data_IF_945749189784
#
_entry.id   IF_945749189784
#
_cell.length_a   1.000
_cell.length_b   1.000
_cell.length_c   1.000
_cell.angle_alpha   90.00
_cell.angle_beta   90.00
_cell.angle_gamma   90.00
#
_symmetry.space_group_name_H-M   'P 1'
#
loop_
_entity.id
_entity.type
_entity.pdbx_description
1 polymer ?
#
# COMPACT_ATOMS: atom_id res chain seq x y z
N UNK A 1 -8.18 -16.43 6.68
CA UNK A 1 -7.66 -15.13 7.18
C UNK A 1 -8.15 -14.00 6.88
N UNK A 2 -9.15 -13.24 7.52
CA UNK A 2 -9.78 -11.69 7.44
C UNK A 2 -8.55 -10.71 7.35
N UNK A 3 -8.81 -10.20 6.32
CA UNK A 3 -7.77 -9.17 5.86
C UNK A 3 -8.11 -7.74 6.72
N UNK A 4 -6.90 -7.30 7.10
CA UNK A 4 -6.72 -6.21 7.68
C UNK A 4 -7.66 -4.87 7.16
N UNK A 5 -8.57 -4.46 8.02
CA UNK A 5 -9.43 -3.02 7.20
C UNK A 5 -8.50 -1.50 7.16
N UNK A 6 -8.07 -0.77 6.52
CA UNK A 6 -7.57 0.47 6.09
C UNK A 6 -8.08 1.22 7.97
N UNK A 7 -9.01 0.97 8.37
CA UNK A 7 -9.25 1.47 9.98
C UNK A 7 -8.02 0.71 11.04
N UNK A 8 -8.09 -0.74 10.61
CA UNK A 8 -7.43 -1.33 11.56
C UNK A 8 -5.90 -1.06 11.39
N UNK A 9 -5.28 -0.77 10.25
CA UNK A 9 -3.99 -0.61 10.29
C UNK A 9 -3.69 1.46 10.20
N UNK A 10 -4.76 2.05 10.45
CA UNK A 10 -4.50 3.29 11.03
C UNK A 10 -4.07 2.82 12.59
N UNK A 11 -4.36 1.78 13.36
CA UNK A 11 -4.70 2.07 14.39
C UNK A 11 -3.23 1.07 15.09
N UNK A 12 -2.49 0.60 14.23
CA UNK A 12 -1.52 -0.39 14.07
C UNK A 12 -0.36 0.03 14.58
N UNK A 13 0.25 0.07 15.71
CA UNK A 13 1.34 0.93 15.88
C UNK A 13 2.89 0.70 14.96
N UNK A 14 2.73 -0.66 14.33
CA UNK A 14 3.78 -0.77 12.87
C UNK A 14 3.62 -0.40 11.56
N UNK A 15 2.05 0.12 11.85
CA UNK A 15 2.30 1.09 10.45
C UNK A 15 2.96 2.58 10.47
N UNK A 16 3.57 2.25 9.31
CA UNK A 16 4.57 3.65 8.97
C UNK A 16 3.75 4.72 9.37
N UNK A 17 4.10 6.26 9.51
CA UNK A 17 3.33 7.64 9.52
C UNK A 17 3.03 7.99 7.88
N UNK A 18 4.49 7.38 6.89
CA UNK A 18 3.58 7.78 5.90
C UNK A 18 2.66 6.73 5.14
N UNK A 19 2.44 5.63 5.30
CA UNK A 19 1.74 4.90 5.05
C UNK A 19 -0.34 5.08 5.52
N UNK A 20 0.22 5.76 7.12
CA UNK A 20 -0.99 6.05 7.52
C UNK A 20 -1.88 7.56 6.97
N UNK A 21 -0.51 8.29 6.44
CA UNK A 21 -1.06 9.48 5.25
C UNK A 21 -2.04 9.11 4.04
N UNK A 22 -0.89 7.88 3.18
CA UNK A 22 -1.86 7.06 1.95
C UNK A 22 -3.20 6.72 2.36
N UNK A 23 -3.09 6.14 3.83
CA UNK A 23 -4.98 5.46 4.15
C UNK A 23 -5.75 6.69 4.18
N UNK A 24 -5.39 7.88 4.84
CA UNK A 24 -6.22 8.89 5.05
C UNK A 24 -6.97 9.85 3.44
N UNK A 25 -5.72 9.80 2.85
CA UNK A 25 -5.62 10.16 1.28
C UNK A 25 -6.60 8.74 0.79
N UNK A 26 -6.62 7.72 0.68
CA UNK A 26 -7.37 6.70 0.06
C UNK A 26 -8.68 6.81 0.16
N UNK A 27 -8.97 6.65 1.83
CA UNK A 27 -10.21 6.87 2.40
C UNK A 27 -11.27 7.52 1.66
N UNK A 28 -10.77 8.96 0.96
CA UNK A 28 -11.18 9.82 0.18
C UNK A 28 -11.63 10.00 -1.30
N UNK A 29 -11.08 9.07 -1.23
CA UNK A 29 -11.29 8.12 -3.34
C UNK A 29 -11.98 7.26 -3.51
N UNK A 30 -12.86 7.12 -4.20
CA UNK A 30 -13.10 6.13 -5.11
C UNK A 30 -12.66 4.67 -4.63
N UNK A 31 -13.46 3.79 -4.14
CA UNK A 31 -12.97 2.55 -3.47
C UNK A 31 -12.21 1.48 -4.93
N UNK A 32 -13.10 1.38 -5.64
CA UNK A 32 -12.32 0.93 -6.76
C UNK A 32 -11.19 1.47 -7.39
N UNK A 33 -10.93 2.77 -7.58
CA UNK A 33 -9.47 3.56 -8.44
C UNK A 33 -8.83 3.25 -7.32
N UNK A 34 -8.87 3.46 -5.75
CA UNK A 34 -7.84 3.19 -5.13
C UNK A 34 -7.64 2.03 -5.17
N UNK A 35 -8.43 1.02 -5.05
CA UNK A 35 -7.50 -0.47 -5.19
C UNK A 35 -6.65 -0.70 -6.18
N UNK A 36 -7.35 -0.51 -7.72
CA UNK A 36 -6.44 -0.35 -8.80
C UNK A 36 -5.13 0.31 -8.71
N UNK A 37 -5.25 1.62 -8.36
CA UNK A 37 -4.24 2.50 -8.31
C UNK A 37 -2.94 2.03 -7.05
N UNK A 38 -3.21 1.34 -6.18
CA UNK A 38 -2.46 0.51 -5.07
C UNK A 38 -1.94 -0.45 -5.66
N UNK A 39 -2.41 -1.79 -6.56
CA UNK A 39 -1.95 -2.38 -7.11
C UNK A 39 -1.03 -2.12 -8.12
N UNK A 40 -1.16 -1.05 -8.87
CA UNK A 40 -0.40 -0.81 -9.54
C UNK A 40 0.82 -0.02 -8.93
N UNK A 41 0.76 0.41 -8.14
CA UNK A 41 1.75 1.25 -7.29
C UNK A 41 2.60 0.30 -6.47
N UNK A 42 2.08 -0.80 -6.47
CA UNK A 42 2.74 -2.06 -5.59
C UNK A 42 3.12 -3.04 -6.80
N UNK A 43 2.88 -3.22 -7.75
CA UNK A 43 3.44 -3.46 -8.72
C UNK A 43 5.15 -3.21 -9.27
N UNK A 44 4.50 -1.70 -9.62
CA UNK A 44 5.85 -0.66 -9.16
C UNK A 44 6.81 -0.62 -8.36
N UNK A 45 6.68 -0.88 -7.57
CA UNK A 45 7.69 -0.96 -6.15
C UNK A 45 8.51 -2.12 -5.86
N UNK A 46 7.45 -3.05 -6.12
CA UNK A 46 8.12 -4.50 -6.21
C UNK A 46 9.14 -4.80 -7.34
N UNK A 47 9.38 -4.09 -8.52
CA UNK A 47 10.25 -4.03 -9.84
C UNK A 47 11.08 -3.27 -8.78
N UNK A 48 11.15 -2.20 -8.53
CA UNK A 48 12.31 -1.19 -7.87
C UNK A 48 12.81 -1.80 -6.87
N UNK A 49 12.11 -2.68 -6.11
CA UNK A 49 12.77 -3.76 -5.07
C UNK A 49 14.02 -4.69 -5.77
N UNK A 50 13.09 -5.47 -6.74
CA UNK A 50 13.53 -6.52 -7.03
C UNK A 50 15.27 -6.10 -7.85
N UNK A 51 15.14 -4.94 -8.41
CA UNK A 51 16.06 -4.58 -9.23
C UNK A 51 17.12 -3.88 -8.13
N UNK A 52 16.94 -3.45 -6.83
CA UNK A 52 17.86 -3.16 -5.77
C UNK A 52 18.39 -4.14 -5.49
N UNK A 53 17.47 -5.05 -4.80
CA UNK A 53 18.45 -6.36 -4.74
C UNK A 53 19.35 -7.48 -5.00
N UNK A 54 18.93 -6.92 -6.95
CA UNK A 54 19.58 -7.84 -7.66
C UNK A 54 18.86 -8.82 -7.94
N UNK A 55 17.93 -9.25 -7.84
CA UNK A 55 17.12 -10.02 -8.27
C UNK A 55 16.71 -10.63 -9.54
N UNK A 56 16.45 -9.35 -9.97
CA UNK A 56 16.45 -9.61 -11.16
C UNK A 56 17.09 -10.38 -12.28
N UNK A 57 16.90 -11.16 -13.16
CA UNK A 57 17.52 -11.89 -14.52
C UNK A 57 17.03 -11.52 -15.32
#
# INVERSE_FOLDING_TARGET
MPRPTPEELMADPSTPYWARDVIKVALTKDPVDVVNTLFTLHEAFSERLERLLGRRT
#
